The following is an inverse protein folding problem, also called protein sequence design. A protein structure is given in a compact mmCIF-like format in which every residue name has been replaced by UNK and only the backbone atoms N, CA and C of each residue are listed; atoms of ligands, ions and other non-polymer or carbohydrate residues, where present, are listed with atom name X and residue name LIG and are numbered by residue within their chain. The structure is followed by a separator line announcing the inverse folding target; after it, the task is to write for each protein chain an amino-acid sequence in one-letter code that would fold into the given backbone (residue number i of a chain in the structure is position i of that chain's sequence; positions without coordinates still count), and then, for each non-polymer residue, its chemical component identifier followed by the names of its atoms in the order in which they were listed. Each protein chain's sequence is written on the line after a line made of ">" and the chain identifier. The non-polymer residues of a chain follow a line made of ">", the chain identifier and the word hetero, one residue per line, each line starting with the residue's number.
data_IF_934071317317
#
_entry.id   IF_934071317317
#
_cell.length_a   1.000
_cell.length_b   1.000
_cell.length_c   1.000
_cell.angle_alpha   90.00
_cell.angle_beta   90.00
_cell.angle_gamma   90.00
#
_symmetry.space_group_name_H-M   'P 1'
#
loop_
_entity.id
_entity.type
_entity.pdbx_description
1 polymer ?
#
# COMPACT_ATOMS: atom_id res chain seq x y z
N UNK A 1 10.36 -6.32 9.19
CA UNK A 1 9.96 -5.40 9.30
C UNK A 1 9.95 -4.02 10.03
N UNK A 2 10.68 -4.01 10.99
CA UNK A 2 11.04 -3.03 11.74
C UNK A 2 11.86 -2.28 11.47
N UNK A 3 13.21 -2.48 10.73
CA UNK A 3 14.12 -1.75 9.91
C UNK A 3 13.69 -0.84 8.93
N UNK A 4 12.69 -1.56 8.19
CA UNK A 4 11.89 -0.68 7.00
C UNK A 4 10.95 0.72 7.64
N UNK A 5 10.67 -0.32 8.25
CA UNK A 5 9.45 1.19 8.93
C UNK A 5 10.52 2.17 9.99
N UNK A 6 11.76 2.00 10.37
CA UNK A 6 12.16 2.94 10.80
C UNK A 6 13.10 3.77 10.20
N UNK A 7 13.72 3.41 8.95
CA UNK A 7 14.20 3.63 7.76
C UNK A 7 13.14 4.79 7.21
N UNK A 8 11.64 4.66 6.91
CA UNK A 8 10.87 5.00 6.58
C UNK A 8 10.66 6.24 7.16
N UNK A 9 11.03 6.15 8.68
CA UNK A 9 10.90 7.41 9.64
C UNK A 9 11.85 7.85 9.75
N UNK A 10 12.82 7.43 9.58
CA UNK A 10 14.11 8.57 9.48
C UNK A 10 14.26 9.37 7.73
N UNK A 11 13.58 9.04 6.73
CA UNK A 11 13.42 9.59 5.62
C UNK A 11 12.62 10.77 5.70
N UNK A 12 11.55 10.54 6.82
CA UNK A 12 10.24 11.68 7.08
C UNK A 12 11.16 12.65 8.19
N UNK A 13 11.89 12.45 8.96
CA UNK A 13 12.91 13.31 9.51
C UNK A 13 13.87 14.16 8.94
N UNK A 14 14.58 14.21 8.04
CA UNK A 14 15.70 14.28 7.34
C UNK A 14 14.66 15.47 6.13
N UNK A 15 13.13 14.35 5.70
CA UNK A 15 12.68 16.31 5.40
C UNK A 15 11.99 16.92 5.84
N UNK A 16 11.97 16.79 7.22
CA UNK A 16 12.03 18.07 8.26
C UNK A 16 13.32 18.44 8.75
N UNK A 17 14.12 18.31 8.13
CA UNK A 17 15.10 18.84 8.57
C UNK A 17 15.64 18.18 10.09
N UNK A 18 15.16 17.76 10.81
CA UNK A 18 15.12 16.84 12.02
C UNK A 18 16.68 15.65 11.99
N UNK A 19 17.66 16.32 12.09
CA UNK A 19 18.77 15.42 11.57
C UNK A 19 19.26 14.51 12.60
N UNK A 20 19.52 14.65 13.97
CA UNK A 20 19.28 14.28 15.03
C UNK A 20 18.36 13.27 15.08
N UNK A 21 17.18 13.09 15.01
CA UNK A 21 16.24 12.31 15.10
C UNK A 21 16.31 11.27 14.10
N UNK A 22 16.33 11.64 12.84
CA UNK A 22 16.61 10.98 11.66
C UNK A 22 17.75 10.05 11.94
N UNK A 23 19.05 10.45 12.73
CA UNK A 23 20.17 9.44 12.93
C UNK A 23 19.75 8.65 13.21
N UNK A 24 18.71 9.00 14.94
CA UNK A 24 18.46 7.91 15.72
C UNK A 24 17.77 6.99 15.14
N UNK A 25 16.52 7.02 14.05
CA UNK A 25 15.82 6.19 13.52
C UNK A 25 16.81 5.32 12.60
N UNK A 26 17.46 6.11 12.42
CA UNK A 26 18.60 5.56 11.16
C UNK A 26 19.08 4.50 11.79
N UNK A 27 19.65 4.68 12.78
CA UNK A 27 20.62 3.67 13.73
C UNK A 27 20.06 2.41 14.30
N UNK A 28 19.04 2.92 14.78
CA UNK A 28 17.80 1.91 15.59
C UNK A 28 17.53 1.15 14.20
N UNK A 29 17.42 1.86 12.91
CA UNK A 29 17.41 0.64 11.82
C UNK A 29 17.86 -0.02 11.09
N UNK A 30 19.18 0.31 11.45
CA UNK A 30 20.41 -0.51 11.23
C UNK A 30 20.99 -1.35 11.93
N UNK A 31 20.77 -1.42 13.41
CA UNK A 31 20.54 -2.98 14.04
C UNK A 31 19.32 -3.55 14.16
N UNK A 32 17.95 -3.04 13.51
CA UNK A 32 16.88 -3.70 12.86
C UNK A 32 17.31 -4.90 12.23
N UNK A 33 18.45 -4.14 11.58
CA UNK A 33 18.49 -4.90 10.05
C UNK A 33 19.82 -5.72 9.94
N UNK A 34 20.71 -5.60 11.17
CA UNK A 34 21.87 -6.82 11.94
C UNK A 34 21.14 -7.70 12.19
N UNK A 35 19.45 -8.15 12.84
CA UNK A 35 19.34 -8.85 13.22
C UNK A 35 18.72 -9.79 12.47
N UNK A 36 18.42 -9.84 10.91
CA UNK A 36 17.88 -10.76 10.16
C UNK A 36 19.15 -11.25 9.73
N UNK A 37 18.59 -12.72 9.06
CA UNK A 37 19.35 -13.73 8.03
C UNK A 37 19.73 -12.53 7.00
N UNK A 38 21.79 -12.73 7.34
CA UNK A 38 22.32 -12.01 6.34
C UNK A 38 22.11 -12.92 4.98
N UNK A 39 21.57 -13.50 4.55
CA UNK A 39 21.45 -14.63 3.27
C UNK A 39 19.95 -13.57 2.74
N UNK A 40 19.23 -12.96 3.71
CA UNK A 40 17.74 -12.44 2.99
C UNK A 40 17.95 -11.23 3.08
N UNK A 41 19.44 -10.23 3.50
CA UNK A 41 19.41 -9.18 3.07
C UNK A 41 20.44 -8.62 2.53
N UNK A 42 21.29 -9.45 1.86
CA UNK A 42 22.32 -9.71 0.47
C UNK A 42 22.23 -8.95 -0.10
N UNK A 43 20.95 -9.50 -1.06
CA UNK A 43 20.52 -8.75 -2.16
C UNK A 43 19.43 -7.42 -2.25
N UNK A 44 19.53 -6.98 -1.34
CA UNK A 44 18.61 -6.30 -0.72
C UNK A 44 19.21 -4.61 -0.87
N UNK A 45 18.60 -3.79 -1.01
CA UNK A 45 19.67 -2.44 -1.10
C UNK A 45 18.73 -1.35 -0.26
N UNK A 46 18.43 -1.73 0.47
CA UNK A 46 17.68 -1.19 2.02
C UNK A 46 18.54 -0.39 2.74
N UNK A 47 19.68 -1.78 3.04
CA UNK A 47 21.24 -1.09 3.93
C UNK A 47 21.74 -0.31 3.60
N UNK A 48 22.80 -0.45 1.99
CA UNK A 48 22.90 0.62 1.47
C UNK A 48 22.21 2.20 0.88
N UNK A 49 20.91 2.28 0.64
CA UNK A 49 20.59 3.04 0.95
C UNK A 49 20.32 4.02 2.28
N UNK A 50 19.97 3.38 3.20
CA UNK A 50 20.09 3.60 4.85
C UNK A 50 21.54 3.96 5.50
N UNK A 51 22.27 3.43 4.65
CA UNK A 51 23.90 3.76 4.93
C UNK A 51 24.26 5.82 4.61
N UNK A 52 23.46 6.11 3.01
CA UNK A 52 23.48 6.90 2.56
C UNK A 52 22.77 7.91 2.95
N UNK A 53 21.71 7.62 3.17
CA UNK A 53 20.87 8.46 4.66
C UNK A 53 21.52 8.74 5.83
N UNK A 54 22.63 8.28 6.29
CA UNK A 54 23.24 8.42 7.63
C UNK A 54 24.20 9.70 7.17
N UNK A 55 25.13 9.20 6.16
CA UNK A 55 25.85 9.92 5.85
C UNK A 55 26.06 11.31 5.09
N UNK A 56 24.34 10.97 4.67
CA UNK A 56 23.39 12.81 5.11
C UNK A 56 23.60 13.43 6.15
N UNK A 57 22.76 12.71 7.21
CA UNK A 57 22.46 13.19 8.00
C UNK A 57 24.33 13.81 9.30
N UNK A 58 25.23 13.06 8.74
CA UNK A 58 26.67 13.13 9.71
C UNK A 58 26.91 14.36 9.15
N UNK A 59 26.70 14.81 7.78
CA UNK A 59 27.10 16.16 6.64
C UNK A 59 26.18 17.47 7.32
N UNK A 60 24.68 16.93 7.42
CA UNK A 60 24.02 18.11 7.79
C UNK A 60 24.33 18.24 8.92
N UNK A 61 24.82 17.65 10.07
CA UNK A 61 24.70 17.89 11.31
C UNK A 61 26.05 18.93 11.81
N UNK A 62 27.13 18.32 10.56
CA UNK A 62 28.24 19.37 10.00
C UNK A 62 29.76 19.45 11.23
N UNK A 63 29.25 17.41 11.89
CA UNK A 63 30.62 17.03 12.65
C UNK A 63 31.19 16.47 11.82
N UNK A 64 32.60 16.70 12.20
CA UNK A 64 33.83 16.64 11.44
C UNK A 64 34.63 15.22 11.72
N UNK A 65 34.01 14.90 13.07
CA UNK A 65 34.78 13.66 13.81
C UNK A 65 34.28 12.13 12.76
N UNK A 66 32.72 12.11 12.37
CA UNK A 66 32.39 11.47 11.67
C UNK A 66 32.80 11.28 9.80
N UNK A 67 33.24 11.82 9.39
CA UNK A 67 33.97 11.65 8.28
C UNK A 67 34.82 10.55 8.20
N UNK A 68 35.66 10.25 8.68
CA UNK A 68 36.47 8.71 9.06
C UNK A 68 35.36 7.66 8.40
N UNK A 69 34.28 7.43 9.57
CA UNK A 69 33.32 6.37 9.30
C UNK A 69 32.17 6.95 8.23
N UNK A 70 31.95 8.38 8.18
CA UNK A 70 31.30 8.14 6.08
C UNK A 70 32.10 7.73 5.54
N UNK A 71 33.63 7.49 5.10
CA UNK A 71 34.01 6.71 4.18
C UNK A 71 33.68 5.54 4.03
N UNK A 72 33.92 4.87 5.44
CA UNK A 72 33.49 3.59 5.45
C UNK A 72 32.21 3.04 5.25
N UNK A 73 31.23 3.91 5.41
CA UNK A 73 29.63 3.51 5.13
C UNK A 73 29.57 3.89 3.81
N UNK A 74 29.93 5.16 2.94
CA UNK A 74 29.90 4.69 1.89
C UNK A 74 29.93 3.77 0.62
N UNK A 75 31.38 3.45 1.57
CA UNK A 75 31.82 2.02 0.41
C UNK A 75 31.23 0.87 0.55
N UNK A 76 30.41 0.61 1.53
CA UNK A 76 29.62 -0.74 2.33
C UNK A 76 28.47 -0.56 1.46
N UNK A 77 27.89 1.03 1.19
CA UNK A 77 27.00 1.29 0.32
C UNK A 77 26.93 0.61 -0.96
N UNK A 78 28.20 1.63 -1.47
CA UNK A 78 28.57 1.16 -3.01
C UNK A 78 28.42 -0.39 -3.40
N UNK A 79 29.41 -1.16 -2.52
CA UNK A 79 29.33 -2.58 -2.83
C UNK A 79 28.12 -3.31 -2.47
N UNK A 80 27.49 -2.98 -1.25
CA UNK A 80 25.80 -3.86 -1.13
C UNK A 80 25.00 -3.05 -2.88
N UNK A 81 24.78 -1.61 -3.02
CA UNK A 81 24.34 -1.48 -4.47
C UNK A 81 24.80 -2.41 -5.32
N UNK A 82 26.06 -2.18 -5.70
CA UNK A 82 26.54 -3.07 -6.82
C UNK A 82 25.87 -4.63 -6.46
N UNK A 83 25.67 -5.08 -5.28
CA UNK A 83 25.17 -6.56 -5.07
C UNK A 83 23.70 -6.86 -5.74
N UNK A 84 22.70 -5.86 -4.96
CA UNK A 84 21.78 -6.00 -5.15
C UNK A 84 20.97 -5.68 -6.69
N UNK A 85 22.08 -4.48 -7.40
CA UNK A 85 21.29 -4.16 -8.76
C UNK A 85 22.48 -4.79 -10.10
N UNK A 86 23.16 -5.40 -9.42
CA UNK A 86 23.96 -6.19 -10.53
C UNK A 86 25.31 -5.06 -11.35
N UNK A 87 26.08 -5.93 -11.26
CA UNK A 87 27.27 -4.96 -12.28
C UNK A 87 26.70 -3.80 -13.36
N UNK A 88 27.07 -2.71 -13.09
CA UNK A 88 26.22 -1.97 -14.19
C UNK A 88 24.73 -1.97 -14.22
N UNK A 89 24.18 -1.55 -12.77
CA UNK A 89 22.77 -2.28 -12.94
C UNK A 89 22.27 -2.67 -13.72
N UNK A 90 22.88 -3.85 -14.19
CA UNK A 90 22.42 -4.96 -15.26
C UNK A 90 20.62 -5.89 -14.92
N UNK A 91 20.84 -6.11 -13.18
CA UNK A 91 19.82 -6.78 -13.26
C UNK A 91 18.82 -6.12 -12.79
N UNK A 92 18.56 -4.59 -12.44
CA UNK A 92 17.75 -4.31 -11.72
C UNK A 92 17.09 -3.17 -13.32
N UNK A 93 17.76 -3.02 -14.15
CA UNK A 93 17.09 -2.63 -15.33
C UNK A 93 16.66 -3.49 -16.13
N UNK A 94 17.04 -4.80 -16.13
CA UNK A 94 16.25 -6.41 -16.34
C UNK A 94 15.07 -6.01 -16.23
N UNK A 95 14.90 -6.16 -14.60
CA UNK A 95 13.78 -6.30 -13.70
C UNK A 95 12.45 -5.25 -13.53
N UNK A 96 13.12 -3.83 -14.70
CA UNK A 96 12.27 -2.34 -14.53
C UNK A 96 12.08 -2.20 -15.98
N UNK A 97 12.53 -3.24 -16.74
CA UNK A 97 12.40 -2.66 -18.31
C UNK A 97 13.18 -1.59 -18.27
N UNK A 98 14.82 -1.50 -18.58
CA UNK A 98 15.62 -0.30 -18.77
C UNK A 98 15.07 0.76 -18.13
N UNK A 99 14.40 1.15 -16.92
CA UNK A 99 14.07 2.54 -16.26
C UNK A 99 14.74 2.58 -15.48
N UNK A 100 15.18 4.10 -15.61
CA UNK A 100 16.32 4.90 -14.79
C UNK A 100 15.79 5.26 -13.40
N UNK A 101 15.06 4.35 -12.23
CA UNK A 101 14.90 5.00 -11.27
C UNK A 101 15.96 5.29 -9.95
N UNK A 102 17.33 4.78 -10.82
CA UNK A 102 18.05 4.70 -9.39
C UNK A 102 19.14 6.08 -9.88
N UNK A 103 18.97 6.47 -10.61
CA UNK A 103 19.67 7.76 -11.19
C UNK A 103 19.98 8.24 -10.06
N UNK A 104 19.16 8.38 -9.56
CA UNK A 104 18.63 9.68 -7.97
C UNK A 104 19.58 9.22 -6.82
N UNK A 105 19.63 7.71 -6.86
CA UNK A 105 20.07 7.07 -5.46
C UNK A 105 22.47 7.63 -6.12
N UNK A 106 22.71 7.01 -7.06
CA UNK A 106 24.00 6.76 -7.21
C UNK A 106 24.31 8.81 -7.48
N UNK A 107 23.98 9.51 -8.05
CA UNK A 107 23.67 10.99 -7.77
C UNK A 107 24.02 11.41 -6.42
N UNK A 108 23.19 11.05 -5.21
CA UNK A 108 23.57 11.22 -3.92
C UNK A 108 24.71 10.18 -3.52
N UNK A 109 25.28 8.86 -3.88
CA UNK A 109 26.32 8.42 -3.04
C UNK A 109 27.11 8.65 -3.56
N UNK A 110 27.76 8.83 -5.31
CA UNK A 110 28.68 9.85 -5.40
C UNK A 110 29.17 11.32 -5.06
N UNK A 111 27.76 11.62 -4.91
CA UNK A 111 28.23 13.49 -4.09
C UNK A 111 28.84 13.28 -2.78
N UNK A 112 28.17 12.26 -2.24
CA UNK A 112 29.14 12.24 -0.91
C UNK A 112 30.10 11.79 -1.07
N UNK A 113 30.33 10.38 -1.72
CA UNK A 113 31.50 9.91 -1.89
C UNK A 113 32.87 11.12 -2.22
N UNK A 114 32.51 11.88 -2.97
CA UNK A 114 33.03 13.35 -3.25
C UNK A 114 33.46 14.11 -2.57
N UNK A 115 32.26 14.58 -1.64
CA UNK A 115 32.73 14.94 -0.39
C UNK A 115 33.70 14.56 0.65
N UNK A 116 33.28 13.12 1.00
CA UNK A 116 34.34 12.35 1.74
C UNK A 116 35.54 12.88 1.24
N UNK A 117 35.94 12.03 0.03
CA UNK A 117 37.32 12.22 -0.46
C UNK A 117 38.30 13.47 -0.81
N UNK A 118 37.27 14.60 -0.56
CA UNK A 118 37.76 15.95 -0.66
C UNK A 118 38.63 16.44 0.97
N UNK A 119 38.04 15.40 1.97
CA UNK A 119 38.62 16.25 3.29
C UNK A 119 38.77 15.09 4.19
N UNK A 120 38.93 13.88 2.87
CA UNK A 120 40.59 12.98 3.18
C UNK A 120 41.56 13.41 2.00
N UNK A 121 41.56 14.32 1.60
CA UNK A 121 42.87 14.96 0.42
C UNK A 121 42.86 14.26 -0.40
N UNK A 122 42.33 12.88 -0.90
CA UNK A 122 41.97 12.59 -2.19
C UNK A 122 41.25 13.21 -3.40
N UNK A 123 41.94 14.39 -3.51
CA UNK A 123 41.21 15.43 -4.70
C UNK A 123 41.06 14.60 -5.93
N UNK A 124 41.98 14.02 -6.36
CA UNK A 124 41.73 13.26 -7.91
C UNK A 124 40.64 12.37 -7.68
N UNK A 125 39.99 11.84 -6.57
CA UNK A 125 38.89 10.72 -6.26
C UNK A 125 37.96 11.58 -6.26
N UNK A 126 38.03 12.80 -5.42
CA UNK A 126 37.15 13.60 -5.06
C UNK A 126 36.21 14.02 -6.65
N UNK A 127 37.32 15.07 -7.54
CA UNK A 127 37.23 15.06 -8.90
C UNK A 127 36.07 14.08 -9.28
N UNK A 128 36.71 12.92 -9.75
CA UNK A 128 36.15 11.91 -10.36
C UNK A 128 34.57 11.74 -10.20
N UNK A 129 34.65 11.84 -8.65
CA UNK A 129 33.14 11.36 -8.39
C UNK A 129 32.63 12.82 -8.38
N UNK A 130 32.80 13.86 -7.96
CA UNK A 130 31.90 15.02 -8.66
C UNK A 130 31.83 15.29 -10.02
N UNK A 131 32.65 15.01 -10.67
CA UNK A 131 32.16 15.11 -12.53
C UNK A 131 31.15 14.05 -12.41
N UNK A 132 31.33 12.87 -11.85
CA UNK A 132 29.90 11.74 -12.29
C UNK A 132 29.03 11.84 -11.87
N UNK A 133 28.65 12.69 -10.89
CA UNK A 133 27.50 12.83 -9.87
C UNK A 133 27.08 14.58 -10.63
N UNK A 134 27.56 15.42 -11.06
CA UNK A 134 27.37 15.99 -11.98
C UNK A 134 26.24 15.66 -13.30
N UNK A 135 27.35 14.91 -14.19
CA UNK A 135 26.86 14.29 -15.03
C UNK A 135 25.46 13.69 -14.81
N UNK A 136 24.93 13.09 -13.58
CA UNK A 136 23.96 12.40 -13.13
C UNK A 136 22.68 13.16 -12.86
N UNK A 137 23.56 14.63 -12.54
CA UNK A 137 22.19 15.65 -12.51
C UNK A 137 21.70 16.03 -13.23
N UNK A 138 22.29 16.49 -14.05
CA UNK A 138 22.00 17.10 -15.67
C UNK A 138 21.22 16.01 -16.73
N UNK A 139 20.94 14.41 -16.67
CA UNK A 139 20.40 13.36 -16.60
C UNK A 139 18.88 14.03 -15.88
N UNK A 140 19.30 14.17 -15.00
CA UNK A 140 17.48 13.91 -13.86
C UNK A 140 16.73 15.47 -13.86
N UNK A 141 17.63 16.54 -14.56
CA UNK A 141 16.55 17.55 -15.13
C UNK A 141 15.88 17.22 -16.50
N UNK A 142 14.78 17.71 -16.03
CA UNK A 142 13.52 17.25 -16.75
C UNK A 142 13.29 18.72 -17.81
N UNK A 143 13.23 18.92 -18.90
CA UNK A 143 13.68 19.72 -20.08
C UNK A 143 11.85 20.05 -19.84
N UNK A 144 11.70 21.89 -19.67
CA UNK A 144 10.32 21.99 -19.76
C UNK A 144 9.31 21.90 -20.98
N UNK A 145 10.08 22.20 -22.57
CA UNK A 145 9.13 21.56 -23.24
C UNK A 145 8.83 20.50 -23.01
N UNK A 146 9.58 18.97 -22.57
CA UNK A 146 9.60 17.69 -22.77
C UNK A 146 8.02 17.99 -21.56
N UNK A 147 7.91 18.37 -20.32
CA UNK A 147 7.06 18.20 -19.47
C UNK A 147 5.86 18.97 -19.43
N UNK A 148 5.90 20.29 -20.40
CA UNK A 148 4.56 20.46 -21.04
C UNK A 148 3.76 19.72 -22.40
N UNK A 149 4.93 18.99 -22.58
CA UNK A 149 4.24 17.96 -23.99
C UNK A 149 3.46 17.39 -22.97
N UNK A 150 3.63 16.47 -22.05
CA UNK A 150 3.63 15.15 -21.24
C UNK A 150 1.95 16.02 -20.66
N UNK A 151 2.10 17.12 -19.89
CA UNK A 151 1.11 18.01 -19.15
C UNK A 151 0.09 18.31 -19.55
N UNK A 152 -0.23 18.45 -21.46
CA UNK A 152 -0.91 18.89 -21.93
C UNK A 152 -1.53 18.00 -22.64
N UNK A 153 -1.63 16.40 -22.29
CA UNK A 153 -2.12 15.65 -22.94
C UNK A 153 -2.81 15.13 -21.41
N UNK A 154 -2.84 16.12 -20.52
CA UNK A 154 -3.44 15.91 -19.01
C UNK A 154 -3.23 14.91 -17.99
N UNK A 155 -1.66 14.94 -17.79
CA UNK A 155 -1.17 14.32 -16.80
C UNK A 155 -0.51 14.86 -15.77
N UNK A 156 -0.66 14.69 -14.54
CA UNK A 156 -0.29 16.00 -14.00
C UNK A 156 1.11 16.32 -13.82
N UNK A 157 1.78 17.51 -13.09
CA UNK A 157 3.10 17.87 -13.01
C UNK A 157 3.92 16.64 -12.35
N UNK A 158 3.61 16.76 -11.53
CA UNK A 158 4.39 15.26 -10.17
C UNK A 158 4.21 14.63 -11.17
N UNK A 159 3.21 13.54 -11.82
CA UNK A 159 3.47 12.50 -12.13
C UNK A 159 4.33 12.16 -13.58
N UNK A 160 4.20 13.53 -14.46
CA UNK A 160 4.93 13.93 -15.22
C UNK A 160 6.39 13.83 -15.54
N UNK A 161 6.83 15.00 -14.50
CA UNK A 161 8.61 14.98 -14.29
C UNK A 161 8.77 13.11 -14.28
N UNK A 162 8.18 12.75 -13.33
CA UNK A 162 8.69 10.79 -12.30
C UNK A 162 8.34 10.51 -13.60
N UNK A 163 7.61 10.26 -14.62
CA UNK A 163 7.41 9.08 -15.70
C UNK A 163 8.74 9.60 -16.88
N UNK A 164 9.10 11.15 -16.94
CA UNK A 164 10.15 11.67 -17.92
C UNK A 164 11.50 10.91 -17.13
N UNK A 165 11.80 11.37 -16.45
CA UNK A 165 12.69 10.88 -14.86
C UNK A 165 12.98 9.65 -15.54
N UNK A 166 12.16 8.51 -15.33
CA UNK A 166 11.76 6.97 -15.47
C UNK A 166 12.24 6.52 -17.08
N UNK A 167 11.85 7.47 -17.81
CA UNK A 167 11.55 7.13 -19.63
C UNK A 167 13.25 7.73 -19.62
N UNK A 168 13.66 8.49 -18.95
CA UNK A 168 15.39 8.72 -19.88
C UNK A 168 15.08 10.31 -21.07
N UNK A 169 14.06 11.25 -20.44
CA UNK A 169 13.49 12.29 -21.29
C UNK A 169 12.77 11.97 -22.52
N UNK A 170 12.71 10.20 -23.00
CA UNK A 170 11.99 9.57 -23.84
C UNK A 170 10.68 10.13 -23.36
N UNK A 171 9.75 11.18 -24.27
CA UNK A 171 8.00 11.29 -23.90
C UNK A 171 7.42 10.24 -24.25
N UNK A 172 7.40 9.28 -25.47
CA UNK A 172 7.24 8.31 -26.13
C UNK A 172 6.71 7.35 -24.84
N UNK A 173 8.55 7.01 -24.34
CA UNK A 173 8.24 5.51 -23.11
C UNK A 173 7.73 6.32 -21.95
N UNK A 174 7.80 7.55 -21.51
CA UNK A 174 6.58 8.30 -20.87
C UNK A 174 5.54 8.11 -20.63
N UNK A 175 5.05 8.69 -21.77
CA UNK A 175 3.66 8.77 -22.01
C UNK A 175 3.15 7.29 -21.39
N UNK A 176 3.40 6.39 -22.21
CA UNK A 176 3.13 4.90 -22.29
C UNK A 176 3.31 4.39 -20.82
N UNK A 177 4.47 4.71 -19.81
CA UNK A 177 4.27 4.49 -18.67
C UNK A 177 3.19 5.23 -17.92
N UNK A 178 2.76 6.33 -17.94
CA UNK A 178 1.83 6.52 -17.14
C UNK A 178 0.04 6.01 -17.63
N UNK A 179 -0.09 5.83 -19.06
CA UNK A 179 -1.30 4.91 -19.32
C UNK A 179 -1.32 3.76 -18.71
N UNK A 180 -0.06 2.86 -19.09
CA UNK A 180 0.22 1.34 -18.11
C UNK A 180 -0.06 1.78 -16.12
N UNK A 181 0.20 2.60 -15.84
CA UNK A 181 -0.22 3.06 -14.49
C UNK A 181 -2.02 3.58 -14.43
N UNK A 182 -1.48 4.37 -14.70
CA UNK A 182 -3.52 4.89 -14.67
C UNK A 182 -4.31 3.58 -14.76
N UNK A 183 -3.96 2.83 -16.12
CA UNK A 183 -5.27 1.43 -15.85
C UNK A 183 -4.94 0.61 -15.03
N UNK A 184 -3.55 0.24 -14.55
CA UNK A 184 -3.53 -0.34 -13.31
C UNK A 184 -3.97 0.20 -12.13
N UNK A 185 -4.08 1.02 -11.64
CA UNK A 185 -4.67 2.18 -10.88
C UNK A 185 -6.44 1.84 -10.47
N UNK A 186 -6.91 2.05 -12.02
CA UNK A 186 -8.00 1.73 -12.26
C UNK A 186 -8.42 0.09 -12.14
N UNK A 187 -8.18 -0.94 -12.47
CA UNK A 187 -7.97 -2.19 -12.13
C UNK A 187 -8.31 -2.37 -10.58
N UNK A 188 -7.04 -2.20 -9.98
CA UNK A 188 -6.78 -2.35 -8.61
C UNK A 188 -8.17 -1.40 -7.78
N UNK A 189 -8.53 -0.02 -8.49
CA UNK A 189 -10.05 0.15 -7.94
C UNK A 189 -10.88 -0.67 -7.93
N UNK A 190 -11.41 -1.21 -9.16
CA UNK A 190 -12.68 -1.96 -9.06
C UNK A 190 -12.14 -3.31 -8.91
N UNK A 191 -11.16 -3.72 -8.49
CA UNK A 191 -10.86 -4.73 -7.71
C UNK A 191 -11.31 -5.07 -6.11
N UNK A 192 -10.58 -3.94 -5.51
CA UNK A 192 -11.04 -3.46 -4.51
C UNK A 192 -12.57 -3.44 -4.13
N UNK A 193 -13.34 -2.79 -5.45
CA UNK A 193 -14.65 -2.48 -5.05
C UNK A 193 -15.08 -3.80 -5.46
N UNK A 194 -14.82 -4.23 -5.90
CA UNK A 194 -15.43 -5.91 -6.01
C UNK A 194 -15.44 -6.41 -5.07
N UNK A 195 -14.29 -6.55 -4.58
CA UNK A 195 -13.81 -7.30 -3.16
C UNK A 195 -14.23 -7.09 -1.69
N UNK A 196 -14.47 -5.62 -2.16
CA UNK A 196 -15.51 -5.07 -1.09
C UNK A 196 -16.94 -5.51 -0.84
N UNK A 197 -17.54 -5.20 -2.05
CA UNK A 197 -18.93 -5.62 -2.07
C UNK A 197 -19.11 -7.18 -2.00
N UNK A 198 -18.30 -8.34 -2.31
CA UNK A 198 -18.12 -9.44 -1.87
C UNK A 198 -18.69 -9.89 -0.49
N UNK A 199 -17.77 -8.97 0.29
CA UNK A 199 -16.89 -9.07 2.02
C UNK A 199 -18.48 -8.53 2.54
N UNK A 200 -19.12 -7.54 2.08
CA UNK A 200 -20.44 -7.02 2.53
C UNK A 200 -21.95 -7.93 2.33
N UNK A 201 -21.68 -8.93 0.43
CA UNK A 201 -22.42 -9.63 0.70
C UNK A 201 -22.23 -11.06 1.58
N UNK A 202 -21.26 -11.70 1.56
CA UNK A 202 -20.81 -12.63 2.39
C UNK A 202 -21.62 -12.65 3.87
N UNK A 203 -21.22 -10.88 4.49
CA UNK A 203 -21.77 -10.61 5.82
C UNK A 203 -23.31 -10.73 5.76
N UNK A 204 -23.82 -10.68 4.88
CA UNK A 204 -25.73 -10.28 4.63
C UNK A 204 -26.05 -11.67 5.03
N UNK A 205 -25.87 -12.94 4.22
CA UNK A 205 -25.97 -14.16 4.44
C UNK A 205 -25.30 -15.02 5.20
N UNK A 206 -24.39 -14.34 6.03
CA UNK A 206 -23.62 -14.92 7.22
C UNK A 206 -22.67 -15.82 7.24
N UNK A 207 -22.32 -16.87 8.11
CA UNK A 207 -21.91 -17.74 8.53
C UNK A 207 -22.72 -19.43 8.56
N UNK A 208 -21.95 -20.26 7.99
CA UNK A 208 -22.19 -21.79 8.09
C UNK A 208 -21.64 -22.40 9.59
N UNK A 209 -22.26 -23.31 10.13
CA UNK A 209 -22.29 -23.83 11.16
C UNK A 209 -20.40 -23.76 11.68
N UNK A 210 -19.39 -24.46 10.73
CA UNK A 210 -18.27 -24.63 10.79
C UNK A 210 -17.46 -22.89 10.54
N UNK A 211 -18.07 -21.85 10.59
CA UNK A 211 -18.15 -20.50 10.54
C UNK A 211 -16.97 -20.25 9.30
N UNK A 212 -17.58 -20.88 8.09
CA UNK A 212 -17.36 -20.54 6.43
C UNK A 212 -18.29 -19.35 6.13
N UNK A 213 -17.84 -18.39 5.59
CA UNK A 213 -18.44 -17.77 4.54
C UNK A 213 -19.86 -18.37 3.94
N UNK A 214 -20.70 -18.03 3.70
CA UNK A 214 -21.46 -18.50 2.57
C UNK A 214 -20.98 -18.27 1.05
N UNK A 215 -20.69 -18.99 0.25
CA UNK A 215 -19.98 -19.10 -1.17
C UNK A 215 -20.90 -18.19 -2.17
N UNK A 216 -20.32 -17.27 -2.49
CA UNK A 216 -21.15 -16.75 -3.62
C UNK A 216 -21.34 -17.34 -4.82
N UNK A 217 -20.40 -17.92 -5.08
CA UNK A 217 -20.48 -18.56 -6.54
C UNK A 217 -21.15 -20.00 -6.68
N UNK A 218 -21.02 -20.61 -5.66
CA UNK A 218 -22.64 -21.57 -5.32
C UNK A 218 -23.96 -20.65 -5.47
N UNK A 219 -23.90 -19.72 -4.59
CA UNK A 219 -25.28 -18.96 -3.88
C UNK A 219 -25.40 -18.86 -5.78
N UNK A 220 -24.80 -17.81 -6.60
CA UNK A 220 -25.04 -17.96 -8.16
C UNK A 220 -25.29 -19.41 -9.29
N UNK A 221 -24.72 -20.65 -8.72
CA UNK A 221 -25.26 -21.70 -9.43
C UNK A 221 -26.64 -21.59 -8.93
N UNK A 222 -27.04 -22.00 -7.55
CA UNK A 222 -27.90 -22.13 -7.09
C UNK A 222 -29.03 -21.04 -7.35
N UNK A 223 -28.87 -19.68 -7.41
CA UNK A 223 -29.80 -19.08 -8.00
C UNK A 223 -30.18 -19.17 -9.46
N UNK A 224 -29.44 -19.47 -10.33
CA UNK A 224 -29.65 -19.49 -11.40
C UNK A 224 -30.22 -20.69 -11.98
N UNK A 225 -30.81 -21.68 -11.37
CA UNK A 225 -31.72 -23.32 -11.45
C UNK A 225 -32.94 -22.63 -11.34
N UNK A 226 -33.22 -20.98 -10.50
CA UNK A 226 -34.51 -20.17 -10.71
C UNK A 226 -35.05 -20.37 -8.82
N UNK A 227 -34.15 -20.35 -8.08
CA UNK A 227 -34.61 -20.62 -6.77
C UNK A 227 -34.10 -18.65 -5.92
N UNK A 228 -35.18 -18.29 -5.00
CA UNK A 228 -34.78 -17.20 -4.44
C UNK A 228 -33.59 -17.13 -3.59
N UNK A 229 -32.82 -15.71 -4.04
CA UNK A 229 -31.68 -15.89 -3.28
C UNK A 229 -31.67 -15.62 -2.04
N UNK A 230 -32.36 -15.68 -1.24
CA UNK A 230 -32.24 -15.41 0.38
C UNK A 230 -32.35 -17.21 0.94
N UNK A 231 -33.37 -17.72 0.18
CA UNK A 231 -33.80 -18.80 0.34
C UNK A 231 -32.90 -19.91 0.07
N UNK A 232 -31.92 -19.97 -1.01
CA UNK A 232 -30.94 -20.49 -1.43
C UNK A 232 -29.52 -20.54 -0.74
N UNK A 233 -29.46 -19.06 -0.36
CA UNK A 233 -28.47 -18.46 0.71
C UNK A 233 -28.35 -19.28 2.24
N UNK A 234 -29.65 -19.36 3.13
CA UNK A 234 -30.25 -20.36 3.85
C UNK A 234 -29.88 -21.54 3.80
N UNK A 235 -30.18 -21.97 2.55
CA UNK A 235 -29.87 -23.34 2.41
C UNK A 235 -28.67 -23.93 2.44
N UNK A 236 -28.11 -23.53 1.81
CA UNK A 236 -26.19 -22.93 1.59
C UNK A 236 -25.54 -23.35 2.67
N UNK A 237 -26.81 -22.38 3.64
CA UNK A 237 -25.64 -21.82 5.43
C UNK A 237 -25.75 -22.99 5.76
N UNK A 238 -26.78 -24.22 5.56
CA UNK A 238 -26.81 -25.08 6.78
C UNK A 238 -26.32 -26.04 6.12
N UNK A 239 -25.89 -26.34 5.15
CA UNK A 239 -25.65 -27.47 4.89
C UNK A 239 -24.12 -27.14 4.03
N UNK A 240 -23.61 -26.29 4.98
CA UNK A 240 -22.21 -25.87 4.46
C UNK A 240 -21.31 -25.49 3.28
N UNK A 241 -22.02 -24.46 2.80
CA UNK A 241 -21.98 -24.60 0.98
C UNK A 241 -22.08 -25.89 0.12
N UNK A 242 -22.63 -26.96 0.30
CA UNK A 242 -22.66 -27.92 -0.45
C UNK A 242 -24.13 -28.13 -1.18
N UNK A 243 -23.55 -27.76 -2.79
CA UNK A 243 -25.25 -27.35 -3.41
C UNK A 243 -25.74 -28.45 -3.99
N UNK A 244 -25.41 -29.61 -3.89
CA UNK A 244 -26.16 -30.48 -4.24
C UNK A 244 -27.00 -30.97 -2.73
N UNK A 245 -26.51 -30.87 -1.41
CA UNK A 245 -27.51 -31.03 -0.58
C UNK A 245 -28.42 -29.94 -0.63
N UNK A 246 -28.05 -28.57 -0.64
CA UNK A 246 -28.81 -27.28 -0.79
C UNK A 246 -30.03 -27.53 -1.90
N UNK A 247 -29.62 -28.16 -3.32
CA UNK A 247 -30.47 -28.36 -3.98
C UNK A 247 -31.78 -29.81 -3.06
N UNK A 248 -31.32 -30.45 -2.60
CA UNK A 248 -32.29 -31.58 -2.42
C UNK A 248 -33.16 -31.05 -1.28
N UNK A 249 -32.63 -29.99 -0.49
CA UNK A 249 -33.49 -29.62 0.68
C UNK A 249 -34.39 -28.52 0.37
N UNK A 250 -34.15 -27.82 -0.88
CA UNK A 250 -34.78 -26.57 -1.48
C UNK A 250 -36.33 -27.81 -2.34
N UNK A 251 -35.84 -28.14 -3.69
CA UNK A 251 -36.53 -29.48 -3.94
C UNK A 251 -37.59 -30.14 -3.04
N UNK A 252 -37.43 -30.26 -1.56
CA UNK A 252 -38.12 -30.77 -1.01
C UNK A 252 -39.12 -30.13 -0.01
N UNK A 253 -40.48 -30.59 -0.31
CA UNK A 253 -41.59 -29.34 0.46
C UNK A 253 -41.54 -29.11 1.86
N UNK A 254 -41.15 -30.05 2.92
CA UNK A 254 -40.98 -30.17 4.14
C UNK A 254 -39.99 -29.13 4.27
N UNK A 255 -38.22 -29.60 4.11
CA UNK A 255 -37.31 -28.84 3.89
C UNK A 255 -37.51 -27.24 4.24
N UNK A 256 -37.95 -27.18 2.64
CA UNK A 256 -38.55 -25.72 2.28
C UNK A 256 -39.11 -24.95 3.11
N UNK A 257 -40.36 -25.52 3.66
CA UNK A 257 -41.11 -24.80 4.72
C UNK A 257 -40.46 -24.52 5.72
N UNK A 258 -39.40 -25.47 6.18
CA UNK A 258 -38.91 -25.44 7.38
C UNK A 258 -37.74 -24.17 7.33
N UNK A 259 -36.90 -23.79 6.16
CA UNK A 259 -36.00 -22.79 5.60
C UNK A 259 -36.25 -21.69 5.66
N UNK A 260 -37.77 -20.91 4.82
CA UNK A 260 -38.91 -20.60 4.94
C UNK A 260 -38.96 -19.73 6.72
N UNK A 261 -39.40 -20.91 7.17
CA UNK A 261 -39.44 -20.27 8.76
C UNK A 261 -38.59 -19.93 9.53
N UNK A 262 -37.07 -20.36 8.99
CA UNK A 262 -35.92 -19.96 9.79
C UNK A 262 -35.92 -18.16 8.81
N UNK A 263 -35.79 -18.19 7.87
CA UNK A 263 -35.78 -16.92 7.15
C UNK A 263 -36.51 -15.92 7.68
N UNK A 264 -38.16 -15.89 8.13
CA UNK A 264 -39.08 -14.78 8.68
C UNK A 264 -38.49 -15.09 10.00
N UNK A 265 -38.12 -15.92 11.18
CA UNK A 265 -38.12 -15.98 12.43
C UNK A 265 -36.45 -15.41 12.64
N UNK A 266 -35.55 -14.99 11.78
CA UNK A 266 -34.65 -14.03 11.58
C UNK A 266 -35.15 -12.89 11.19
N UNK A 267 -35.71 -12.46 10.14
CA UNK A 267 -36.05 -11.16 9.89
C UNK A 267 -37.13 -10.67 11.25
N UNK A 268 -37.89 -11.35 12.09
CA UNK A 268 -38.28 -10.64 12.58
C UNK A 268 -37.63 -10.17 14.08
N UNK A 269 -36.53 -11.23 14.55
CA UNK A 269 -35.41 -11.25 15.32
C UNK A 269 -34.74 -9.61 14.62
N UNK A 270 -34.15 -9.29 13.81
CA UNK A 270 -33.88 -8.14 13.67
C UNK A 270 -34.48 -7.51 13.46
N UNK A 271 -35.83 -7.10 13.11
CA UNK A 271 -36.74 -6.00 13.42
C UNK A 271 -36.65 -5.80 14.62
N UNK A 272 -36.79 -6.64 15.85
CA UNK A 272 -36.61 -6.06 17.37
C UNK A 272 -35.58 -5.70 17.59
N UNK A 273 -34.82 -6.15 17.02
CA UNK A 273 -33.18 -5.52 17.85
C UNK A 273 -32.96 -3.99 17.00
N UNK A 274 -33.52 -4.03 15.59
CA UNK A 274 -33.46 -2.48 15.22
C UNK A 274 -34.15 -1.88 16.17
N UNK A 275 -35.13 -1.93 16.11
CA UNK A 275 -36.53 -1.09 17.11
C UNK A 275 -36.26 -1.00 18.31
N UNK A 276 -35.32 -1.74 19.22
CA UNK A 276 -35.08 -1.90 20.19
C UNK A 276 -33.33 -0.81 20.36
N UNK A 277 -32.41 -0.70 19.34
CA UNK A 277 -31.16 -0.04 19.24
C UNK A 277 -32.11 1.46 18.54
N UNK A 278 -33.04 1.59 17.82
CA UNK A 278 -33.55 3.23 17.81
C UNK A 278 -34.24 3.39 18.97
N UNK A 279 -34.79 2.61 20.21
CA UNK A 279 -35.79 2.97 20.98
C UNK A 279 -34.14 3.34 22.33
N UNK A 280 -33.15 2.63 22.16
CA UNK A 280 -31.71 3.28 23.03
C UNK A 280 -31.23 4.55 22.57
N UNK A 281 -31.55 4.75 21.43
CA UNK A 281 -30.86 5.99 20.89
C UNK A 281 -31.80 6.88 20.85
N UNK A 282 -33.28 6.96 21.29
CA UNK A 282 -34.12 8.24 21.53
C UNK A 282 -34.22 8.54 23.13
N UNK A 283 -33.47 7.55 24.07
CA UNK A 283 -33.61 7.40 25.34
C UNK A 283 -32.04 7.69 25.68
N UNK A 284 -31.19 7.57 24.84
CA UNK A 284 -30.26 8.79 24.72
C UNK A 284 -29.88 9.84 24.54
N UNK A 285 -31.18 10.27 23.82
CA UNK A 285 -31.53 11.68 22.97
C UNK A 285 -32.41 12.64 24.73
N UNK A 286 -32.47 11.87 25.02
CA UNK A 286 -33.55 12.56 26.51
C UNK A 286 -35.00 12.13 26.10
N UNK A 287 -35.53 11.10 25.36
CA UNK A 287 -36.86 10.75 25.45
C UNK A 287 -36.83 9.34 26.41
N UNK A 288 -38.30 9.73 27.13
CA UNK A 288 -39.00 8.52 28.09
C UNK A 288 -38.85 7.07 27.27
N UNK A 289 -38.34 5.88 28.15
CA UNK A 289 -38.66 4.93 27.57
C UNK A 289 -40.33 4.58 27.44
N UNK A 290 -40.94 4.74 28.37
CA UNK A 290 -42.16 4.53 28.50
C UNK A 290 -43.73 5.27 26.85
N UNK A 291 -43.31 6.42 26.67
CA UNK A 291 -43.66 6.80 25.51
C UNK A 291 -43.65 6.37 23.48
N UNK A 292 -42.36 5.37 23.75
CA UNK A 292 -42.03 5.70 22.69
C UNK A 292 -43.16 4.02 21.91
N UNK A 293 -43.59 3.37 22.78
CA UNK A 293 -44.53 2.04 22.31
C UNK A 293 -45.66 2.20 21.72
N UNK A 294 -46.43 3.61 22.31
CA UNK A 294 -48.05 3.74 21.85
C UNK A 294 -48.38 5.30 22.29
N UNK A 295 -48.02 5.97 21.06
CA UNK A 295 -49.01 7.15 20.78
C UNK A 295 -48.86 7.55 19.24
N UNK A 296 -50.10 7.27 18.83
CA UNK A 296 -50.54 8.29 17.77
C UNK A 296 -49.76 9.99 18.03
N UNK A 297 -48.96 10.71 17.36
CA UNK A 297 -48.98 11.86 17.18
C UNK A 297 -50.19 12.81 17.89
N UNK A 298 -50.31 13.26 18.41
CA UNK A 298 -50.72 14.74 19.01
C UNK A 298 -49.60 15.61 19.16
N UNK A 299 -49.19 16.37 18.43
CA UNK A 299 -48.37 17.25 18.61
C UNK A 299 -49.60 18.55 19.30
N UNK A 300 -49.20 19.20 20.42
CA UNK A 300 -49.49 20.22 20.68
C UNK A 300 -48.46 21.18 20.60
N UNK A 301 -48.50 22.11 20.07
CA UNK A 301 -47.80 23.00 19.58
C UNK A 301 -48.02 24.91 20.59
N UNK A 302 -47.14 24.86 21.41
CA UNK A 302 -47.13 26.30 22.36
C UNK A 302 -45.79 26.94 21.55
#
# INVERSE_FOLDING_TARGET
>A
MTGLMLHTSGKRFIRKQMFTEALEALTMGEEAFSLCNPKSIELVDNIPILQIDMVWCYFMLQDIAWIAVAGLRLKNAREGLERAHGKDSSRFRLLQAGRTSELALYLRLELLEGVVAYHSGQFDKSRKFLASAQEKFFQLQVPDEALSLVMSMGFGEGDAKRALRMSNQDIQSAVNFLVVEREKREQKREDDIRRRNEIMQQKRYGVTPLKKAVDLQRLTEVVSIGFEKELAAEALRKNENDTQKALDDLTNPEANTALQRNIELGKRRRQQRATEATIEQLVSMGFERSRGANKQLCIVVH
#
